data_IF_927733320899
#
_entry.id   IF_927733320899
#
_cell.length_a   1.000
_cell.length_b   1.000
_cell.length_c   1.000
_cell.angle_alpha   90.00
_cell.angle_beta   90.00
_cell.angle_gamma   90.00
#
_symmetry.space_group_name_H-M   'P 1'
#
loop_
_entity.id
_entity.type
_entity.pdbx_description
1 polymer ?
#
# COMPACT_ATOMS: atom_id res chain seq x y z
N UNK A 1 -19.06 -16.53 27.14
CA UNK A 1 -18.23 -15.96 27.29
C UNK A 1 -17.07 -16.68 27.14
N UNK A 2 -16.34 -17.17 26.54
CA UNK A 2 -15.47 -18.10 26.35
C UNK A 2 -14.50 -17.45 26.74
N UNK A 3 -13.44 -17.35 27.41
CA UNK A 3 -12.03 -16.65 27.86
C UNK A 3 -11.24 -17.36 26.81
N UNK A 4 -11.17 -16.48 25.84
CA UNK A 4 -10.21 -16.85 24.51
C UNK A 4 -8.62 -16.97 25.76
N UNK A 5 -7.90 -17.96 25.85
CA UNK A 5 -6.93 -18.28 26.54
C UNK A 5 -5.81 -17.04 25.52
N UNK A 6 -5.22 -16.36 26.39
CA UNK A 6 -4.14 -15.53 25.98
C UNK A 6 -3.18 -16.40 25.62
N UNK A 7 -2.62 -16.61 24.50
CA UNK A 7 -1.28 -17.14 23.96
C UNK A 7 -0.02 -16.25 24.65
N UNK A 8 1.02 -16.83 25.15
CA UNK A 8 2.15 -16.11 25.69
C UNK A 8 2.64 -15.01 24.94
N UNK A 9 2.69 -14.23 25.22
CA UNK A 9 4.02 -12.77 24.96
C UNK A 9 4.87 -13.59 23.84
N UNK A 10 5.06 -13.13 23.09
CA UNK A 10 5.77 -13.25 21.51
C UNK A 10 6.65 -11.77 21.49
N UNK A 11 8.49 -12.22 21.03
CA UNK A 11 8.95 -11.19 20.85
C UNK A 11 8.85 -11.15 19.07
N UNK A 12 8.84 -9.98 18.66
CA UNK A 12 8.46 -10.14 17.00
C UNK A 12 9.48 -8.95 16.42
N UNK A 13 9.95 -9.18 15.61
CA UNK A 13 11.46 -8.51 14.91
C UNK A 13 10.67 -8.22 13.26
N UNK A 14 10.52 -6.20 13.51
CA UNK A 14 10.33 -6.33 12.24
C UNK A 14 11.32 -6.10 11.31
N UNK A 15 11.68 -6.12 9.68
CA UNK A 15 12.62 -5.68 8.93
C UNK A 15 11.95 -4.98 7.99
N UNK A 16 11.90 -3.59 7.81
CA UNK A 16 11.50 -2.74 6.88
C UNK A 16 12.58 -1.92 6.09
N UNK A 17 12.76 -1.46 4.44
CA UNK A 17 13.90 -0.75 4.59
C UNK A 17 13.92 0.36 4.72
N UNK A 18 12.66 1.24 4.84
CA UNK A 18 12.55 2.72 5.04
C UNK A 18 11.25 2.88 5.58
N UNK A 19 11.05 3.53 6.43
CA UNK A 19 9.95 4.01 7.30
C UNK A 19 9.54 5.15 7.02
N UNK A 20 9.52 5.44 6.02
CA UNK A 20 8.83 7.09 5.69
C UNK A 20 7.05 7.07 5.59
N UNK A 21 6.44 7.43 4.77
CA UNK A 21 4.91 7.82 4.64
C UNK A 21 4.39 7.53 3.16
N UNK A 22 3.84 6.33 3.23
CA UNK A 22 3.54 5.23 2.64
C UNK A 22 2.57 4.48 2.66
N UNK A 23 1.67 3.76 1.58
CA UNK A 23 1.29 2.73 2.18
C UNK A 23 1.49 1.18 2.76
N UNK A 24 3.08 1.12 2.58
CA UNK A 24 3.41 0.21 3.10
C UNK A 24 4.06 -0.21 4.41
N UNK A 25 4.57 1.46 4.31
CA UNK A 25 4.92 1.73 5.46
C UNK A 25 3.94 2.02 7.00
N UNK A 26 2.92 2.44 6.37
CA UNK A 26 1.84 2.80 7.28
C UNK A 26 0.80 0.87 7.47
N UNK A 27 1.20 -0.05 6.87
CA UNK A 27 1.11 -1.08 6.65
C UNK A 27 1.71 -2.06 7.96
N UNK A 28 3.11 -1.71 8.15
CA UNK A 28 3.78 -1.99 8.65
C UNK A 28 3.88 -1.41 10.07
N UNK A 29 3.66 -0.34 10.11
CA UNK A 29 3.23 0.49 11.46
C UNK A 29 1.48 0.31 12.50
N UNK A 30 0.54 0.05 11.53
CA UNK A 30 -0.10 -0.91 11.87
C UNK A 30 -0.44 -2.44 12.61
N UNK A 31 0.54 -3.16 11.57
CA UNK A 31 0.38 -4.01 12.15
C UNK A 31 1.70 -4.53 13.63
N UNK A 32 2.55 -3.50 13.43
CA UNK A 32 3.07 -3.34 15.07
C UNK A 32 2.55 -3.25 16.19
N UNK A 33 1.39 -2.39 15.61
CA UNK A 33 1.03 -1.71 16.78
C UNK A 33 -0.18 -2.72 16.98
N UNK A 34 -1.02 -3.25 16.38
CA UNK A 34 -1.75 -4.40 16.47
C UNK A 34 -1.05 -5.55 16.82
N UNK A 35 -0.07 -6.02 16.90
CA UNK A 35 0.37 -7.22 17.28
C UNK A 35 1.01 -6.52 18.95
N UNK A 36 1.41 -5.62 19.23
CA UNK A 36 1.72 -4.59 20.47
C UNK A 36 0.55 -4.62 21.32
N UNK A 37 -0.41 -4.10 21.26
CA UNK A 37 -1.67 -3.79 22.03
C UNK A 37 -2.55 -5.75 22.08
N UNK A 38 -1.93 -6.47 21.11
CA UNK A 38 -2.25 -8.14 21.09
C UNK A 38 -1.46 -8.66 22.57
N UNK A 39 -0.24 -8.11 23.19
CA UNK A 39 0.78 -8.16 24.32
C UNK A 39 1.86 -8.72 23.92
N UNK A 40 2.17 -8.46 22.65
CA UNK A 40 3.25 -9.22 22.13
C UNK A 40 4.26 -7.63 22.40
N UNK A 41 5.59 -7.99 22.66
CA UNK A 41 7.11 -7.26 22.35
C UNK A 41 7.32 -7.32 20.98
N UNK A 42 7.54 -5.74 20.32
CA UNK A 42 7.92 -5.94 18.99
C UNK A 42 9.28 -4.58 18.78
N UNK A 43 9.52 -4.84 17.95
CA UNK A 43 10.92 -3.96 17.84
C UNK A 43 10.72 -3.99 16.12
N UNK A 44 11.23 -2.75 15.44
CA UNK A 44 11.40 -2.22 14.13
C UNK A 44 12.67 -1.70 13.15
N UNK A 45 13.53 -2.77 12.89
CA UNK A 45 14.88 -2.38 12.68
C UNK A 45 14.48 -1.87 10.96
N UNK A 46 15.04 -0.60 10.77
CA UNK A 46 14.90 -0.24 9.41
C UNK A 46 16.20 0.42 9.09
N UNK A 47 16.46 0.85 8.02
CA UNK A 47 17.81 1.19 7.11
C UNK A 47 17.75 2.61 7.11
N UNK A 48 16.66 3.21 7.32
CA UNK A 48 16.16 4.91 7.26
C UNK A 48 14.59 4.99 7.98
N UNK A 49 14.48 5.99 9.05
CA UNK A 49 13.39 6.58 9.45
C UNK A 49 13.46 8.13 9.73
N UNK A 50 12.79 8.76 8.96
CA UNK A 50 13.30 10.74 9.26
C UNK A 50 11.73 11.05 9.81
N UNK A 51 12.35 11.67 11.33
CA UNK A 51 11.64 11.76 12.30
C UNK A 51 10.34 12.75 11.79
N UNK A 52 10.99 13.55 11.17
CA UNK A 52 10.53 14.94 10.49
C UNK A 52 9.38 14.39 9.33
N UNK A 53 9.35 13.18 8.98
CA UNK A 53 8.82 12.58 7.56
C UNK A 53 8.49 10.53 7.72
N UNK A 54 8.12 10.00 9.10
CA UNK A 54 7.19 9.30 9.23
C UNK A 54 5.97 9.65 10.04
N UNK A 55 5.87 8.35 10.95
CA UNK A 55 4.13 8.31 11.11
C UNK A 55 4.41 8.40 12.35
N UNK A 56 3.66 9.11 13.60
CA UNK A 56 3.49 9.66 14.84
C UNK A 56 4.15 8.29 15.80
N UNK A 57 3.32 7.06 15.16
CA UNK A 57 3.46 5.90 16.25
C UNK A 57 5.15 5.65 15.77
N UNK A 58 5.67 6.11 14.97
CA UNK A 58 7.11 5.55 15.21
C UNK A 58 8.56 6.92 15.36
N UNK A 59 8.08 7.62 15.67
CA UNK A 59 8.57 8.54 16.77
C UNK A 59 8.02 9.60 18.17
N UNK A 60 7.15 9.11 18.34
CA UNK A 60 6.66 9.91 19.79
C UNK A 60 7.03 8.44 21.12
N UNK A 61 7.44 7.56 20.50
CA UNK A 61 8.37 6.33 21.75
C UNK A 61 6.62 5.11 21.67
N UNK A 62 5.59 5.34 20.56
CA UNK A 62 4.59 3.99 20.92
C UNK A 62 5.61 2.56 20.30
N UNK A 63 6.30 2.96 19.08
CA UNK A 63 7.27 2.12 18.58
C UNK A 63 8.65 1.88 19.16
N UNK A 64 9.34 1.00 19.23
CA UNK A 64 10.81 0.62 19.53
C UNK A 64 11.17 0.50 18.04
N UNK A 65 11.61 1.93 17.31
CA UNK A 65 12.17 1.58 16.30
C UNK A 65 13.73 2.16 16.12
N UNK A 66 14.29 1.42 15.18
CA UNK A 66 15.54 1.12 15.46
C UNK A 66 16.27 1.02 14.18
N UNK A 67 17.04 2.33 13.77
CA UNK A 67 17.62 2.74 12.43
C UNK A 67 19.31 2.52 13.00
N UNK A 68 19.41 1.01 11.55
CA UNK A 68 20.35 -0.05 11.28
C UNK A 68 20.78 0.18 10.02
N UNK A 69 21.70 -0.30 9.51
CA UNK A 69 22.19 -1.10 8.04
C UNK A 69 22.17 0.59 7.34
N UNK A 70 22.62 1.63 7.88
CA UNK A 70 22.34 2.84 6.78
C UNK A 70 24.08 3.54 6.47
N UNK A 71 24.78 3.08 6.91
CA UNK A 71 26.73 3.29 7.38
C UNK A 71 27.39 3.16 6.18
N UNK A 72 27.51 2.05 5.77
CA UNK A 72 27.97 1.77 4.06
C UNK A 72 27.63 1.96 3.18
N UNK A 73 26.42 1.33 3.27
CA UNK A 73 25.48 1.49 1.82
C UNK A 73 24.75 2.59 0.93
N UNK A 74 24.78 3.59 0.21
CA UNK A 74 23.93 4.83 -0.05
C UNK A 74 22.66 4.38 -0.24
N UNK A 75 21.92 5.25 -0.52
CA UNK A 75 20.53 4.49 -1.41
C UNK A 75 20.38 4.55 -2.59
N UNK A 76 20.77 4.82 -3.39
CA UNK A 76 21.54 5.29 -4.86
C UNK A 76 22.76 4.88 -5.36
N UNK A 77 23.32 4.68 -6.51
CA UNK A 77 24.49 5.12 -7.00
C UNK A 77 24.35 5.47 -8.47
N UNK A 78 24.38 7.26 -8.18
CA UNK A 78 24.65 7.91 -9.61
C UNK A 78 23.19 7.94 -10.03
N UNK A 79 22.39 8.08 -9.47
CA UNK A 79 20.49 7.80 -9.22
C UNK A 79 19.83 6.88 -9.80
N UNK A 80 20.78 5.60 -9.67
CA UNK A 80 20.54 4.37 -10.43
C UNK A 80 21.24 3.33 -9.48
N UNK A 81 20.72 1.86 -10.17
CA UNK A 81 21.21 0.97 -8.90
C UNK A 81 20.26 1.05 -7.62
N UNK A 82 19.14 1.33 -7.54
CA UNK A 82 18.26 1.59 -6.30
C UNK A 82 18.35 0.24 -5.78
N UNK A 83 17.65 -0.72 -6.80
CA UNK A 83 17.50 -2.22 -6.29
C UNK A 83 18.24 -2.88 -5.66
N UNK A 84 20.14 -2.85 -6.32
CA UNK A 84 20.70 -3.24 -6.22
C UNK A 84 21.43 -2.94 -4.26
N UNK A 85 21.31 -1.57 -4.14
CA UNK A 85 21.39 -0.73 -3.10
C UNK A 85 20.52 -1.07 -1.55
N UNK A 86 19.34 -1.47 -2.26
CA UNK A 86 18.09 -1.56 -1.13
C UNK A 86 18.04 -3.11 -0.68
N UNK A 87 19.01 -4.17 -1.21
CA UNK A 87 19.41 -5.47 -0.91
C UNK A 87 20.65 -5.08 -0.34
N UNK A 88 21.21 -4.56 -0.77
CA UNK A 88 22.83 -4.31 0.12
C UNK A 88 22.57 -3.97 1.22
N UNK A 89 21.56 -2.63 1.70
CA UNK A 89 21.33 -2.11 3.05
C UNK A 89 20.40 -3.45 4.07
N UNK A 90 19.75 -3.88 3.70
CA UNK A 90 19.43 -5.20 4.17
C UNK A 90 19.70 -6.21 3.92
N UNK A 91 20.95 -6.80 3.86
CA UNK A 91 22.19 -7.49 4.50
C UNK A 91 22.90 -6.78 5.41
N UNK A 92 23.31 -5.38 5.12
CA UNK A 92 24.13 -4.65 6.03
C UNK A 92 23.24 -4.61 7.24
N UNK A 93 22.39 -4.29 7.44
CA UNK A 93 21.14 -4.21 8.57
C UNK A 93 21.26 -5.80 9.29
N UNK A 94 21.25 -6.54 8.51
CA UNK A 94 21.15 -7.57 9.24
C UNK A 94 22.07 -8.56 9.73
N UNK A 95 23.45 -7.95 9.07
CA UNK A 95 24.71 -8.37 9.70
C UNK A 95 24.96 -7.42 10.88
N UNK A 96 24.87 -5.93 10.71
CA UNK A 96 24.97 -5.41 11.94
C UNK A 96 24.34 -5.65 13.32
N UNK A 97 22.77 -5.93 13.42
CA UNK A 97 21.86 -6.60 14.57
C UNK A 97 22.44 -7.64 15.20
N UNK A 98 23.00 -8.57 14.29
CA UNK A 98 23.36 -9.90 14.25
C UNK A 98 24.89 -9.79 15.23
N UNK A 99 25.78 -8.65 14.86
CA UNK A 99 27.22 -8.34 15.29
C UNK A 99 27.12 -7.12 16.63
N UNK A 100 26.75 -6.49 16.88
CA UNK A 100 25.95 -6.06 18.05
C UNK A 100 25.05 -6.71 19.20
N UNK A 101 25.30 -8.01 18.50
CA UNK A 101 24.60 -8.77 19.68
C UNK A 101 22.94 -8.64 20.00
N UNK A 102 22.35 -7.58 19.27
CA UNK A 102 20.91 -7.20 19.25
C UNK A 102 20.10 -8.04 19.28
N UNK A 103 20.33 -9.18 18.11
CA UNK A 103 19.12 -9.83 18.01
C UNK A 103 19.18 -11.03 19.15
N UNK A 104 20.47 -11.21 19.65
CA UNK A 104 21.34 -12.08 21.26
C UNK A 104 19.89 -11.84 21.86
N UNK A 105 20.26 -10.39 22.11
CA UNK A 105 19.31 -9.96 23.72
C UNK A 105 17.76 -9.75 23.39
N UNK A 106 17.66 -9.48 22.29
CA UNK A 106 15.78 -9.73 21.86
C UNK A 106 15.57 -10.98 22.03
N UNK A 107 16.04 -12.12 21.54
CA UNK A 107 15.45 -13.99 21.63
C UNK A 107 14.23 -13.14 21.02
N UNK A 108 14.04 -13.30 19.58
CA UNK A 108 13.42 -13.07 18.11
C UNK A 108 12.52 -14.35 18.19
N UNK A 109 11.13 -14.56 18.73
CA UNK A 109 10.48 -15.87 18.25
C UNK A 109 10.19 -16.01 17.23
N UNK A 110 9.86 -14.94 16.59
CA UNK A 110 9.40 -14.36 14.74
C UNK A 110 9.98 -13.31 14.14
N UNK A 111 10.08 -12.93 13.08
CA UNK A 111 10.72 -12.17 12.15
C UNK A 111 9.31 -11.60 11.10
N UNK A 112 9.04 -10.43 11.11
CA UNK A 112 7.90 -9.94 10.27
C UNK A 112 9.19 -8.84 8.81
N UNK A 113 9.00 -9.55 7.82
CA UNK A 113 9.83 -9.21 6.74
C UNK A 113 9.43 -8.42 5.24
N UNK A 114 9.00 -7.42 4.88
CA UNK A 114 8.17 -6.55 4.39
C UNK A 114 8.85 -6.28 2.77
N UNK A 115 8.32 -6.12 1.86
CA UNK A 115 8.69 -5.97 0.54
C UNK A 115 10.04 -6.21 -0.13
N UNK A 116 11.32 -6.58 0.82
CA UNK A 116 12.46 -7.26 0.38
C UNK A 116 12.53 -8.69 0.59
N UNK A 117 12.80 -9.52 0.24
CA UNK A 117 13.27 -11.06 0.42
C UNK A 117 14.31 -11.67 0.93
N UNK A 118 15.19 -10.66 -0.22
CA UNK A 118 16.99 -10.76 -0.16
C UNK A 118 17.27 -11.00 0.56
N UNK A 119 17.08 -10.94 1.95
CA UNK A 119 17.71 -10.89 3.29
C UNK A 119 16.93 -11.98 3.74
N UNK A 120 15.93 -12.68 3.59
CA UNK A 120 15.65 -13.68 4.14
C UNK A 120 16.92 -15.57 4.20
N UNK A 121 17.52 -15.27 2.82
CA UNK A 121 18.34 -16.50 3.68
C UNK A 121 19.31 -16.37 4.72
N UNK A 122 19.81 -14.93 4.62
CA UNK A 122 20.74 -14.73 5.63
C UNK A 122 20.37 -14.22 7.08
N UNK A 123 19.17 -14.01 7.27
CA UNK A 123 18.39 -13.88 8.10
C UNK A 123 17.91 -15.52 8.89
N UNK A 124 17.80 -16.65 8.42
CA UNK A 124 17.71 -17.81 8.36
C UNK A 124 19.07 -18.49 8.91
N UNK A 125 20.11 -17.93 9.00
CA UNK A 125 21.19 -18.24 8.51
C UNK A 125 21.75 -17.93 9.84
N UNK A 126 21.82 -16.91 10.42
CA UNK A 126 21.88 -16.20 11.34
C UNK A 126 21.28 -16.60 12.62
N UNK A 127 19.83 -16.56 12.39
CA UNK A 127 18.72 -17.01 13.23
C UNK A 127 18.36 -18.49 13.13
N UNK A 128 18.45 -19.62 12.91
CA UNK A 128 17.60 -20.84 12.90
C UNK A 128 16.60 -20.90 13.32
N UNK A 129 16.18 -20.19 14.56
CA UNK A 129 15.48 -21.02 15.46
C UNK A 129 13.92 -19.73 15.31
N UNK A 130 14.54 -18.76 14.69
CA UNK A 130 13.35 -17.61 14.33
C UNK A 130 12.16 -18.20 13.47
N UNK A 131 11.20 -17.71 13.51
CA UNK A 131 9.96 -18.07 12.24
C UNK A 131 9.85 -16.82 11.49
N UNK A 132 9.96 -16.62 10.59
CA UNK A 132 9.86 -15.87 9.44
C UNK A 132 8.76 -15.28 8.30
N UNK A 133 8.00 -14.73 8.74
CA UNK A 133 6.56 -14.54 8.13
C UNK A 133 6.92 -13.12 7.24
N UNK A 134 7.05 -13.38 5.94
CA UNK A 134 6.85 -12.68 4.67
C UNK A 134 6.14 -12.05 4.24
N UNK A 135 5.77 -10.68 4.07
CA UNK A 135 4.73 -9.79 3.89
C UNK A 135 5.23 -9.29 1.94
N UNK A 136 4.26 -10.66 1.31
CA UNK A 136 4.47 -9.95 -0.66
C UNK A 136 3.73 -8.73 -0.42
N UNK A 137 3.94 -7.10 -0.91
CA UNK A 137 2.96 -6.59 -0.88
C UNK A 137 2.23 -6.41 -2.75
N UNK A 138 2.74 -7.08 -3.54
CA UNK A 138 3.19 -7.17 -4.73
C UNK A 138 4.40 -7.57 -5.74
N UNK A 139 4.65 -8.69 -6.53
CA UNK A 139 5.90 -8.85 -7.27
C UNK A 139 6.77 -7.67 -7.59
N UNK A 140 7.82 -7.46 -7.07
CA UNK A 140 8.71 -6.39 -7.88
C UNK A 140 9.10 -6.37 -9.15
N UNK A 141 9.50 -8.04 -9.45
CA UNK A 141 9.46 -8.12 -11.11
C UNK A 141 8.21 -7.42 -11.90
N UNK A 142 7.22 -7.46 -11.25
CA UNK A 142 5.90 -6.79 -12.39
C UNK A 142 5.69 -5.55 -12.00
N UNK A 143 6.44 -4.85 -11.23
CA UNK A 143 6.35 -3.39 -10.57
C UNK A 143 7.53 -2.48 -11.69
N UNK A 144 8.70 -3.02 -12.21
CA UNK A 144 9.62 -2.66 -12.88
C UNK A 144 8.76 -2.01 -13.94
N UNK A 145 9.36 -0.97 -14.38
CA UNK A 145 8.96 -0.26 -15.90
C UNK A 145 10.20 -0.28 -16.70
N UNK A 146 9.53 0.02 -18.05
CA UNK A 146 11.08 -0.15 -18.82
C UNK A 146 11.84 -1.13 -19.06
N UNK A 147 11.12 -2.31 -19.26
CA UNK A 147 11.25 -4.15 -19.39
C UNK A 147 11.59 -4.62 -20.71
N UNK A 148 11.13 -3.81 -21.29
CA UNK A 148 10.73 -3.48 -23.20
C UNK A 148 12.14 -3.39 -23.84
N UNK A 149 13.27 -2.87 -22.86
CA UNK A 149 14.97 -2.38 -23.08
C UNK A 149 15.42 -3.95 -22.86
N UNK A 150 15.99 -4.75 -23.59
CA UNK A 150 16.75 -6.15 -23.36
C UNK A 150 17.91 -5.67 -22.11
N UNK A 151 18.41 -4.93 -22.58
CA UNK A 151 19.50 -4.75 -21.33
C UNK A 151 18.92 -4.35 -19.79
N UNK A 152 17.42 -4.06 -19.63
CA UNK A 152 16.96 -3.99 -18.52
C UNK A 152 16.42 -5.29 -18.20
N UNK A 153 15.96 -6.17 -18.97
CA UNK A 153 15.86 -7.52 -18.73
C UNK A 153 17.06 -8.17 -18.22
N UNK A 154 18.50 -8.31 -19.20
CA UNK A 154 19.45 -9.29 -18.44
C UNK A 154 19.88 -8.55 -17.31
N UNK A 155 19.54 -7.67 -16.92
CA UNK A 155 20.42 -6.95 -15.44
C UNK A 155 19.20 -7.13 -14.10
N UNK A 156 18.28 -7.54 -14.72
CA UNK A 156 16.89 -7.80 -13.51
C UNK A 156 16.71 -8.91 -13.63
N UNK A 157 17.42 -10.00 -14.52
CA UNK A 157 17.28 -11.38 -14.47
C UNK A 157 17.85 -12.31 -13.42
N UNK A 158 18.90 -11.84 -12.59
CA UNK A 158 19.81 -12.62 -11.05
C UNK A 158 18.59 -12.12 -9.98
N UNK A 159 17.84 -10.43 -10.49
CA UNK A 159 16.96 -10.52 -9.31
C UNK A 159 15.92 -10.77 -9.05
N UNK A 160 15.22 -11.12 -10.17
CA UNK A 160 14.37 -11.52 -10.61
C UNK A 160 14.12 -13.11 -9.90
N UNK A 161 15.48 -13.94 -10.27
CA UNK A 161 15.70 -15.52 -9.54
C UNK A 161 15.89 -15.34 -8.35
N UNK A 162 16.29 -14.37 -7.74
CA UNK A 162 16.83 -14.43 -6.31
C UNK A 162 15.61 -13.98 -5.76
N UNK A 163 14.23 -13.49 -6.07
CA UNK A 163 12.85 -12.84 -5.47
C UNK A 163 12.47 -14.01 -5.04
N UNK A 164 12.42 -14.95 -6.34
CA UNK A 164 11.27 -16.36 -6.04
C UNK A 164 12.34 -17.17 -4.81
N UNK A 165 13.40 -17.27 -5.50
CA UNK A 165 14.69 -18.09 -4.30
C UNK A 165 14.84 -17.36 -2.91
N UNK A 166 14.67 -16.38 -2.54
CA UNK A 166 14.62 -15.89 -1.34
C UNK A 166 13.39 -16.03 -0.59
N UNK A 167 12.24 -16.29 -1.37
CA UNK A 167 10.97 -16.12 -0.75
C UNK A 167 10.68 -17.14 0.10
N UNK A 168 11.53 -18.16 -0.71
CA UNK A 168 11.26 -19.48 -0.30
C UNK A 168 11.55 -19.91 0.82
N UNK A 169 12.63 -19.46 1.64
CA UNK A 169 12.96 -19.18 3.01
C UNK A 169 12.29 -18.70 4.15
N UNK A 170 10.86 -18.37 3.74
CA UNK A 170 9.99 -17.98 4.85
C UNK A 170 9.29 -19.04 5.14
N UNK A 171 8.93 -18.95 6.69
CA UNK A 171 8.42 -20.21 6.81
C UNK A 171 6.68 -20.10 6.76
N UNK A 172 5.95 -18.80 6.57
CA UNK A 172 5.07 -18.07 5.93
C UNK A 172 5.02 -16.83 4.84
N UNK A 173 4.03 -17.00 4.20
CA UNK A 173 4.40 -16.03 2.91
C UNK A 173 2.50 -15.11 3.42
N UNK A 174 2.36 -14.20 3.65
CA UNK A 174 1.47 -12.88 3.65
C UNK A 174 1.58 -12.22 2.40
N UNK A 175 0.20 -11.92 1.86
CA UNK A 175 -0.02 -11.11 1.01
C UNK A 175 -1.09 -10.50 1.16
N UNK A 176 -1.24 -8.47 0.72
CA UNK A 176 -2.33 -7.77 1.08
C UNK A 176 -3.71 -8.17 0.60
N UNK A 177 -3.93 -9.37 -0.68
CA UNK A 177 -5.73 -9.81 -0.63
C UNK A 177 -5.42 -11.28 -1.83
N UNK A 178 -6.66 -11.45 -1.96
CA UNK A 178 -6.79 -12.62 -2.90
C UNK A 178 -6.15 -12.43 -4.50
N UNK A 179 -6.66 -11.08 -4.68
CA UNK A 179 -6.08 -10.91 -6.25
C UNK A 179 -4.28 -10.61 -6.58
N UNK A 180 -3.86 -10.08 -5.39
CA UNK A 180 -1.90 -10.46 -4.95
C UNK A 180 -1.65 -11.89 -4.73
N UNK A 181 -2.75 -12.58 -3.66
CA UNK A 181 -2.52 -13.92 -4.07
C UNK A 181 -2.97 -14.77 -4.89
N UNK A 182 -3.42 -14.82 -6.23
CA UNK A 182 -3.75 -14.95 -7.51
C UNK A 182 -2.47 -14.57 -8.60
N UNK A 183 -2.03 -13.34 -8.48
CA UNK A 183 -0.59 -12.22 -9.13
C UNK A 183 0.48 -13.11 -9.15
N UNK A 184 0.51 -13.71 -7.50
CA UNK A 184 1.99 -14.54 -7.01
C UNK A 184 1.85 -15.78 -7.27
N UNK A 185 0.67 -16.36 -7.42
CA UNK A 185 0.71 -17.88 -7.58
C UNK A 185 0.99 -18.27 -8.99
N UNK A 186 0.30 -17.00 -9.62
CA UNK A 186 0.89 -17.36 -11.31
C UNK A 186 2.23 -16.64 -12.18
N UNK A 187 2.74 -15.91 -10.99
CA UNK A 187 4.46 -15.70 -11.06
C UNK A 187 5.17 -16.35 -10.69
N UNK A 188 5.07 -17.14 -9.82
CA UNK A 188 5.75 -18.18 -8.94
C UNK A 188 5.02 -19.52 -9.07
N UNK A 189 4.44 -20.21 -9.70
CA UNK A 189 4.25 -21.44 -9.31
C UNK A 189 4.57 -22.46 -8.42
N UNK A 190 5.81 -22.73 -8.73
CA UNK A 190 6.59 -23.23 -7.82
C UNK A 190 6.54 -23.03 -6.05
N UNK A 191 6.89 -21.89 -6.13
CA UNK A 191 6.68 -21.33 -4.44
C UNK A 191 5.17 -21.21 -3.78
N UNK A 192 3.96 -21.40 -4.77
CA UNK A 192 2.51 -21.24 -4.40
C UNK A 192 2.50 -22.84 -4.39
N UNK A 193 3.23 -23.61 -4.68
CA UNK A 193 2.89 -25.05 -4.20
C UNK A 193 3.30 -25.34 -2.98
N UNK A 194 4.60 -25.20 -2.74
CA UNK A 194 5.08 -25.41 -1.67
C UNK A 194 4.99 -24.65 -0.63
N UNK A 195 4.02 -23.47 -0.55
CA UNK A 195 4.15 -22.66 0.45
C UNK A 195 2.21 -22.01 0.18
N UNK A 196 1.34 -22.15 1.56
CA UNK A 196 0.38 -21.50 1.73
C UNK A 196 0.06 -20.04 1.89
N UNK A 197 0.02 -19.27 0.33
CA UNK A 197 0.00 -18.09 0.47
C UNK A 197 -0.97 -17.45 1.44
N UNK A 198 -1.16 -16.97 2.72
CA UNK A 198 -2.25 -16.43 3.65
C UNK A 198 -2.33 -15.34 2.85
N UNK A 199 -3.76 -14.40 3.16
CA UNK A 199 -3.99 -13.19 2.39
C UNK A 199 -4.27 -12.25 4.13
N UNK A 200 -3.55 -10.96 4.36
CA UNK A 200 -3.91 -10.67 5.60
C UNK A 200 -4.26 -8.83 5.00
N UNK A 201 -5.38 -8.81 4.86
CA UNK A 201 -5.60 -7.43 4.38
C UNK A 201 -4.98 -6.41 5.16
N UNK A 202 -4.47 -4.96 4.41
CA UNK A 202 -4.39 -3.75 4.93
C UNK A 202 -5.39 -3.38 6.15
N UNK A 203 -5.09 -2.51 7.04
CA UNK A 203 -6.32 -1.97 7.77
C UNK A 203 -6.80 -0.70 7.45
N UNK A 204 -7.72 -0.04 8.28
CA UNK A 204 -7.72 1.27 8.39
C UNK A 204 -8.14 1.85 9.31
N UNK A 205 -7.67 2.41 10.48
CA UNK A 205 -8.28 3.39 11.46
C UNK A 205 -9.83 3.24 11.68
N UNK A 206 -10.33 2.19 12.49
CA UNK A 206 -11.62 2.31 13.08
C UNK A 206 -12.07 3.09 14.43
N UNK A 207 -10.73 3.23 15.03
CA UNK A 207 -11.39 4.31 16.10
C UNK A 207 -11.99 5.44 15.79
N UNK A 208 -13.05 5.74 16.31
CA UNK A 208 -14.36 6.94 16.21
C UNK A 208 -13.47 8.08 16.71
N UNK A 209 -12.84 8.66 15.57
CA UNK A 209 -12.27 9.81 16.04
C UNK A 209 -13.52 10.73 16.71
N UNK A 210 -13.46 11.04 17.55
CA UNK A 210 -14.98 12.58 17.91
C UNK A 210 -15.08 13.33 16.52
N UNK A 211 -15.84 13.76 15.90
CA UNK A 211 -16.37 14.53 15.05
C UNK A 211 -15.72 16.28 15.42
N UNK A 212 -14.29 15.93 15.37
CA UNK A 212 -14.18 17.76 15.51
C UNK A 212 -14.24 18.56 14.61
N UNK A 213 -15.74 18.94 14.49
CA UNK A 213 -16.15 19.92 14.07
C UNK A 213 -15.73 21.03 14.34
N UNK A 214 -14.57 21.20 13.05
CA UNK A 214 -14.21 22.69 12.75
C UNK A 214 -15.17 23.31 11.86
N UNK A 215 -16.13 24.12 12.87
CA UNK A 215 -17.34 24.77 11.45
C UNK A 215 -18.33 23.90 10.67
N UNK A 216 -19.29 24.10 11.49
CA UNK A 216 -20.33 23.40 10.87
C UNK A 216 -21.13 23.97 9.34
N UNK A 217 -20.36 24.45 8.53
CA UNK A 217 -20.35 24.98 7.27
C UNK A 217 -20.01 23.90 5.89
N UNK A 218 -21.43 23.27 5.20
CA UNK A 218 -21.24 22.51 4.18
C UNK A 218 -19.99 23.14 3.51
N UNK A 219 -19.34 22.40 2.52
CA UNK A 219 -18.06 22.36 1.46
C UNK A 219 -19.51 23.17 0.30
N UNK A 220 -19.01 24.25 0.05
CA UNK A 220 -19.54 24.56 -1.27
C UNK A 220 -20.72 24.69 -0.73
N UNK A 221 -21.32 25.69 0.17
CA UNK A 221 -22.56 25.88 0.57
C UNK A 221 -23.98 25.07 0.23
N UNK A 222 -23.44 23.22 0.60
CA UNK A 222 -24.30 22.22 0.66
C UNK A 222 -23.82 21.76 -0.58
N UNK A 223 -23.44 22.05 -1.96
CA UNK A 223 -22.92 21.48 -3.00
C UNK A 223 -23.15 19.79 -3.14
N UNK A 224 -23.78 18.97 -3.87
CA UNK A 224 -23.50 17.86 -3.69
C UNK A 224 -21.89 17.69 -5.23
N UNK A 225 -21.69 16.88 -4.33
CA UNK A 225 -20.40 16.10 -4.97
C UNK A 225 -19.82 14.73 -5.13
N UNK A 226 -19.40 14.21 -6.32
CA UNK A 226 -18.63 12.96 -6.57
C UNK A 226 -17.50 12.87 -6.28
N UNK A 227 -16.39 12.13 -5.50
CA UNK A 227 -15.16 12.45 -5.53
C UNK A 227 -14.22 11.06 -5.72
N UNK A 228 -13.17 11.78 -6.34
CA UNK A 228 -12.31 10.91 -6.68
C UNK A 228 -11.25 10.86 -5.99
N UNK A 229 -10.55 10.01 -5.00
CA UNK A 229 -9.67 10.51 -4.20
C UNK A 229 -8.49 9.21 -5.23
N UNK A 230 -7.31 9.70 -5.78
CA UNK A 230 -5.89 9.12 -7.04
C UNK A 230 -4.89 9.85 -6.73
N UNK A 231 -3.39 9.11 -6.89
CA UNK A 231 -2.58 9.81 -7.51
C UNK A 231 -2.39 10.43 -9.26
N UNK A 232 -2.02 11.54 -9.02
CA UNK A 232 -2.23 11.75 -10.16
C UNK A 232 -1.36 11.33 -11.77
N UNK A 233 -1.40 9.72 -11.04
CA UNK A 233 -1.00 8.85 -12.35
C UNK A 233 -1.57 7.88 -13.44
N UNK A 234 -1.06 8.21 -14.49
CA UNK A 234 -1.80 7.10 -15.53
C UNK A 234 -2.60 5.87 -15.29
N UNK A 235 -1.70 5.42 -14.36
CA UNK A 235 -2.47 3.87 -13.97
C UNK A 235 -3.48 3.95 -13.33
N UNK A 236 -4.21 5.24 -12.46
CA UNK A 236 -5.04 5.60 -11.57
C UNK A 236 -6.07 5.97 -12.25
N UNK A 237 -6.39 5.68 -13.85
CA UNK A 237 -7.39 6.04 -14.84
C UNK A 237 -8.25 6.91 -14.01
N UNK A 238 -7.91 8.52 -13.91
CA UNK A 238 -8.79 9.13 -13.17
C UNK A 238 -9.74 10.04 -14.77
N UNK A 239 -9.02 9.57 -15.79
CA UNK A 239 -9.43 9.97 -16.86
C UNK A 239 -11.17 9.26 -16.91
N UNK A 240 -11.58 8.09 -16.95
CA UNK A 240 -12.49 7.25 -16.53
C UNK A 240 -13.52 8.35 -15.80
N UNK A 241 -13.75 8.95 -14.65
CA UNK A 241 -14.22 9.41 -13.65
C UNK A 241 -14.77 10.57 -14.54
N UNK A 242 -13.92 11.36 -15.03
CA UNK A 242 -14.13 12.94 -15.87
C UNK A 242 -15.56 12.22 -17.17
N UNK A 243 -14.63 11.43 -17.64
CA UNK A 243 -15.67 10.80 -18.77
C UNK A 243 -17.02 10.37 -18.25
N UNK A 244 -16.92 9.92 -17.38
CA UNK A 244 -18.14 9.04 -16.71
C UNK A 244 -19.40 10.06 -16.30
N UNK A 245 -18.63 11.42 -15.64
CA UNK A 245 -19.51 12.56 -15.61
C UNK A 245 -19.63 13.20 -16.82
N UNK A 246 -18.97 13.67 -17.07
CA UNK A 246 -19.58 14.05 -18.78
C UNK A 246 -20.41 13.60 -19.70
N UNK A 247 -20.79 11.92 -19.36
CA UNK A 247 -21.77 11.38 -19.96
C UNK A 247 -23.32 11.87 -19.23
N UNK A 248 -23.00 12.42 -17.77
CA UNK A 248 -24.79 12.82 -17.33
C UNK A 248 -24.70 14.04 -17.72
N UNK A 249 -26.21 13.79 -18.22
CA UNK A 249 -27.53 14.61 -19.09
C UNK A 249 -26.77 16.45 -18.21
N UNK A 250 -27.36 17.44 -18.81
CA UNK A 250 -26.92 18.65 -18.16
C UNK A 250 -27.59 18.88 -16.97
N UNK A 251 -29.17 18.20 -16.81
CA UNK A 251 -30.27 18.44 -15.43
C UNK A 251 -29.56 17.61 -15.00
N UNK A 252 -28.70 16.36 -15.24
CA UNK A 252 -28.18 15.78 -13.94
C UNK A 252 -27.23 16.18 -12.92
N UNK A 253 -26.55 17.06 -14.09
CA UNK A 253 -25.26 17.60 -13.30
C UNK A 253 -25.25 19.23 -12.89
N UNK A 254 -26.55 19.13 -13.14
CA UNK A 254 -26.95 21.01 -12.30
C UNK A 254 -26.61 20.63 -10.43
N UNK A 255 -25.89 21.54 -10.42
CA UNK A 255 -25.39 21.75 -8.79
C UNK A 255 -24.69 20.38 -8.41
N UNK A 256 -24.28 19.54 -9.33
CA UNK A 256 -23.09 18.47 -9.13
C UNK A 256 -21.84 19.20 -9.09
N UNK A 257 -20.79 18.61 -8.44
CA UNK A 257 -19.33 18.33 -8.83
C UNK A 257 -18.74 17.41 -8.90
N UNK A 258 -17.64 17.28 -9.74
CA UNK A 258 -16.31 16.35 -9.56
C UNK A 258 -15.49 16.44 -8.95
N UNK A 259 -15.21 16.18 -7.67
CA UNK A 259 -13.47 16.53 -7.20
C UNK A 259 -12.79 15.17 -7.41
N UNK A 260 -11.60 16.01 -7.81
CA UNK A 260 -10.58 14.66 -8.41
C UNK A 260 -9.50 15.34 -6.97
N UNK A 261 -9.18 15.12 -6.09
CA UNK A 261 -8.55 14.71 -5.13
C UNK A 261 -7.03 13.97 -5.12
N UNK A 262 -6.17 14.31 -4.88
CA UNK A 262 -4.84 13.44 -4.61
C UNK A 262 -3.59 13.79 -4.70
N UNK A 263 -2.70 12.93 -4.45
CA UNK A 263 -1.46 12.88 -4.58
C UNK A 263 -0.48 13.74 -5.89
N UNK A 264 0.28 15.05 -5.84
CA UNK A 264 0.80 15.38 -6.67
C UNK A 264 1.95 16.24 -6.36
N UNK A 265 3.22 15.54 -6.90
CA UNK A 265 4.28 16.50 -6.73
C UNK A 265 4.47 16.71 -8.01
N UNK A 266 4.89 18.64 -7.97
CA UNK A 266 5.45 19.21 -9.00
C UNK A 266 6.88 18.89 -9.94
N UNK A 267 7.66 18.27 -9.49
CA UNK A 267 8.83 17.14 -9.71
C UNK A 267 9.14 16.37 -10.22
N UNK A 268 7.65 15.15 -10.30
CA UNK A 268 7.01 14.51 -11.23
C UNK A 268 6.58 14.63 -12.07
N UNK A 269 7.06 14.71 -13.21
CA UNK A 269 7.01 14.56 -14.71
C UNK A 269 5.99 14.23 -15.25
N UNK A 270 5.51 13.02 -14.73
CA UNK A 270 3.94 12.04 -15.03
C UNK A 270 2.70 12.69 -14.23
N UNK A 271 3.19 13.26 -13.02
CA UNK A 271 1.90 14.32 -12.39
C UNK A 271 1.65 14.98 -13.01
N UNK A 272 2.69 16.44 -13.63
CA UNK A 272 2.38 17.23 -14.53
C UNK A 272 1.39 17.13 -15.80
N UNK A 273 1.86 16.26 -16.62
CA UNK A 273 1.58 16.22 -17.45
C UNK A 273 0.52 14.97 -17.82
N UNK A 274 0.08 14.00 -16.75
CA UNK A 274 -1.04 13.40 -16.74
C UNK A 274 -2.18 14.86 -16.09
N UNK A 275 -2.17 15.47 -15.01
CA UNK A 275 -3.02 16.94 -14.59
C UNK A 275 -3.10 17.63 -15.98
N UNK A 276 -2.06 17.70 -17.07
CA UNK A 276 -2.54 18.37 -18.09
C UNK A 276 -3.64 17.85 -19.06
N UNK A 277 -3.15 16.89 -19.34
CA UNK A 277 -3.76 15.60 -20.34
C UNK A 277 -5.56 15.60 -19.63
N UNK A 278 -5.63 15.79 -18.30
CA UNK A 278 -7.11 15.80 -17.67
C UNK A 278 -7.79 17.18 -17.34
N UNK A 279 -6.93 18.62 -17.50
CA UNK A 279 -7.88 19.38 -18.14
C UNK A 279 -7.86 19.60 -19.18
N UNK A 280 -7.63 19.26 -20.34
CA UNK A 280 -7.65 19.34 -21.60
C UNK A 280 -8.76 18.03 -21.91
N UNK A 281 -8.76 17.28 -21.08
CA UNK A 281 -9.81 16.40 -21.31
C UNK A 281 -11.32 17.34 -20.80
N UNK A 282 -11.16 17.53 -19.71
CA UNK A 282 -12.30 18.18 -19.55
C UNK A 282 -12.57 19.05 -20.10
N UNK A 283 -12.12 20.01 -20.49
CA UNK A 283 -12.41 21.49 -21.25
C UNK A 283 -13.00 20.59 -23.01
N UNK A 284 -12.50 19.43 -23.37
CA UNK A 284 -12.91 18.98 -24.75
C UNK A 284 -14.07 18.59 -24.86
N UNK A 285 -14.36 18.35 -23.09
CA UNK A 285 -16.18 17.34 -23.09
C UNK A 285 -16.99 18.85 -22.45
N UNK A 286 -16.54 19.75 -22.59
CA UNK A 286 -17.03 21.08 -22.38
C UNK A 286 -17.42 21.38 -21.35
N UNK A 287 -17.01 20.52 -20.03
CA UNK A 287 -16.98 20.63 -18.91
C UNK A 287 -16.08 22.15 -17.82
N UNK A 288 -16.81 22.76 -17.46
CA UNK A 288 -16.10 23.44 -16.52
C UNK A 288 -14.91 23.36 -15.28
N UNK A 289 -13.84 23.87 -15.53
CA UNK A 289 -12.98 23.01 -14.22
C UNK A 289 -11.70 24.84 -13.76
N UNK A 290 -11.37 23.64 -12.43
CA UNK A 290 -10.76 24.44 -11.79
C UNK A 290 -9.81 23.76 -11.16
N UNK A 291 -8.61 23.95 -10.98
CA UNK A 291 -7.61 23.93 -10.14
C UNK A 291 -6.65 24.46 -8.89
N UNK A 292 -6.78 23.77 -7.71
CA UNK A 292 -6.50 24.89 -6.20
C UNK A 292 -5.46 23.59 -5.45
N UNK A 293 -4.57 24.52 -5.12
CA UNK A 293 -3.43 24.16 -4.48
C UNK A 293 -3.28 24.36 -2.80
N UNK A 294 -4.32 24.75 -2.16
CA UNK A 294 -4.30 25.36 -0.98
C UNK A 294 -5.24 25.17 -0.31
N UNK A 295 -5.69 24.47 0.94
CA UNK A 295 -7.04 24.41 1.48
C UNK A 295 -7.93 25.76 1.75
N UNK A 296 -7.79 27.19 1.95
CA UNK A 296 -8.38 28.35 1.67
C UNK A 296 -9.42 28.33 0.33
N UNK A 297 -8.57 28.11 -0.85
CA UNK A 297 -8.61 28.49 -2.31
C UNK A 297 -9.97 27.34 -2.29
N UNK A 298 -9.05 25.79 -2.23
CA UNK A 298 -10.56 24.74 -1.94
C UNK A 298 -11.71 24.85 -1.37
N UNK A 299 -12.26 25.83 -0.49
CA UNK A 299 -13.33 26.51 0.03
C UNK A 299 -14.15 27.27 -0.70
N UNK A 300 -13.27 28.33 -1.54
CA UNK A 300 -13.69 29.39 -1.95
C UNK A 300 -13.75 28.77 -3.87
N UNK A 301 -14.70 27.83 -4.34
CA UNK A 301 -15.34 27.61 -5.66
C UNK A 301 -16.12 28.05 -6.04
N UNK A 302 -16.08 28.95 -7.17
CA UNK A 302 -17.20 29.42 -8.36
C UNK A 302 -18.48 28.14 -8.54
N UNK A 303 -19.44 28.87 -8.18
CA UNK A 303 -20.51 27.61 -8.56
C UNK A 303 -20.78 26.87 -9.73
N UNK A 304 -20.27 27.47 -10.49
CA UNK A 304 -19.85 27.50 -12.31
C UNK A 304 -19.14 26.25 -12.36
N UNK A 305 -18.25 26.02 -11.66
CA UNK A 305 -16.83 24.73 -11.48
C UNK A 305 -18.10 23.35 -11.28
N UNK A 306 -17.45 22.67 -12.33
CA UNK A 306 -17.89 21.30 -12.90
C UNK A 306 -17.24 20.66 -11.95
N UNK A 307 -15.91 20.45 -12.65
CA UNK A 307 -14.32 19.27 -12.30
C UNK A 307 -13.86 20.37 -11.36
N UNK A 308 -13.39 19.41 -10.45
CA UNK A 308 -12.65 20.70 -9.29
C UNK A 308 -11.37 19.98 -8.87
N UNK A 309 -9.94 19.91 -9.53
CA UNK A 309 -8.62 19.48 -9.06
C UNK A 309 -8.26 20.04 -7.61
N UNK A 310 -7.89 19.56 -6.73
CA UNK A 310 -7.43 19.19 -5.91
C UNK A 310 -6.25 18.80 -5.28
N UNK A 311 -5.06 19.13 -5.41
CA UNK A 311 -3.62 18.67 -5.14
C UNK A 311 -3.10 18.79 -3.79
N UNK A 312 -2.56 17.55 -4.04
CA UNK A 312 -1.58 17.25 -2.50
C UNK A 312 -2.38 17.38 -0.88
N UNK A 313 -3.82 17.34 -0.92
CA UNK A 313 -4.89 17.50 -0.27
C UNK A 313 -4.51 16.91 1.37
N UNK A 314 -4.34 17.61 2.35
CA UNK A 314 -4.10 17.49 3.58
C UNK A 314 -5.52 16.64 4.38
N UNK A 315 -4.79 15.76 5.10
CA UNK A 315 -5.70 14.69 6.04
C UNK A 315 -7.00 14.89 6.36
N UNK A 316 -6.93 16.43 6.90
CA UNK A 316 -8.58 17.08 7.48
C UNK A 316 -9.21 17.00 6.24
N UNK A 317 -8.62 17.98 5.27
CA UNK A 317 -9.59 17.75 4.58
C UNK A 317 -10.19 16.84 3.63
N UNK A 318 -8.83 16.00 3.32
CA UNK A 318 -9.18 14.44 2.69
C UNK A 318 -10.60 13.46 3.67
N UNK A 319 -10.31 13.65 5.22
CA UNK A 319 -11.67 13.18 5.97
C UNK A 319 -12.81 14.16 5.72
N UNK A 320 -12.89 15.18 5.74
CA UNK A 320 -14.07 16.39 5.24
C UNK A 320 -14.45 15.73 4.08
N UNK A 321 -13.96 15.76 2.78
CA UNK A 321 -14.49 15.40 1.63
C UNK A 321 -15.37 13.92 1.26
N UNK A 322 -14.46 13.39 2.38
CA UNK A 322 -14.92 11.31 2.29
C UNK A 322 -16.12 11.98 3.27
N UNK A 323 -16.21 12.68 4.50
CA UNK A 323 -17.66 12.93 5.33
C UNK A 323 -18.91 13.44 4.54
N UNK A 324 -18.22 14.26 3.60
CA UNK A 324 -19.48 15.01 2.57
C UNK A 324 -19.56 14.42 1.16
N UNK A 325 -19.12 13.89 0.94
CA UNK A 325 -19.43 13.08 -0.67
C UNK A 325 -20.72 12.17 -0.68
N UNK A 326 -21.51 12.46 -1.95
CA UNK A 326 -22.20 11.50 -2.16
C UNK A 326 -21.53 10.52 -3.00
N UNK A 327 -20.86 9.78 -3.58
CA UNK A 327 -20.06 8.36 -4.38
C UNK A 327 -18.82 8.85 -3.80
N UNK A 328 -17.93 8.06 -3.84
CA UNK A 328 -16.46 7.76 -4.30
C UNK A 328 -16.45 7.21 -5.47
N UNK A 329 -15.76 7.39 -6.21
CA UNK A 329 -15.65 6.81 -7.77
C UNK A 329 -13.95 6.91 -7.85
N UNK A 330 -13.63 5.33 -7.97
CA UNK A 330 -12.59 4.76 -8.11
C UNK A 330 -11.95 3.97 -8.99
N UNK A 331 -11.51 4.96 -10.16
CA UNK A 331 -11.19 3.89 -11.14
C UNK A 331 -9.61 3.10 -11.53
N UNK A 332 -8.89 3.08 -10.39
CA UNK A 332 -7.83 2.41 -10.58
C UNK A 332 -8.20 0.67 -10.89
N UNK A 333 -7.83 -0.06 -11.93
CA UNK A 333 -7.89 -1.15 -12.61
C UNK A 333 -6.86 -1.56 -12.00
N UNK A 334 -7.07 -3.49 -11.88
CA UNK A 334 -5.78 -3.92 -11.24
C UNK A 334 -5.22 -3.46 -9.77
N UNK A 335 -5.80 -2.52 -8.87
CA UNK A 335 -5.56 -2.09 -7.90
C UNK A 335 -4.81 -3.18 -6.61
N UNK A 336 -3.67 -3.44 -5.65
CA UNK A 336 -3.40 -4.69 -5.21
C UNK A 336 -4.42 -4.73 -4.08
N UNK A 337 -5.16 -3.64 -3.48
CA UNK A 337 -5.72 -3.92 -2.27
C UNK A 337 -6.78 -2.55 -2.87
N UNK A 338 -6.27 -1.41 -2.41
CA UNK A 338 -7.22 -0.11 -2.47
C UNK A 338 -7.39 0.11 -1.06
N UNK A 339 -6.57 1.17 -0.53
CA UNK A 339 -7.12 1.54 0.79
C UNK A 339 -8.60 2.60 0.94
N UNK A 340 -8.76 3.57 -0.23
CA UNK A 340 -9.68 4.31 -0.16
C UNK A 340 -10.86 4.21 -0.42
N UNK A 341 -11.48 3.23 -0.97
CA UNK A 341 -12.80 2.42 -1.46
C UNK A 341 -13.12 1.98 0.45
N UNK A 342 -12.17 1.62 1.15
CA UNK A 342 -12.34 1.50 2.72
C UNK A 342 -12.95 2.47 3.77
N UNK A 343 -11.83 3.70 3.89
CA UNK A 343 -12.09 4.93 3.83
C UNK A 343 -13.04 5.95 3.76
N UNK A 344 -13.89 5.44 2.59
CA UNK A 344 -14.89 5.98 2.35
C UNK A 344 -16.15 5.35 2.62
N UNK A 345 -16.42 3.87 2.93
CA UNK A 345 -17.26 3.41 3.24
C UNK A 345 -16.83 3.44 5.19
N UNK A 346 -15.92 3.58 5.68
CA UNK A 346 -15.74 3.83 6.71
C UNK A 346 -16.51 5.18 7.08
N UNK A 347 -16.32 6.50 6.13
CA UNK A 347 -17.02 7.89 5.99
C UNK A 347 -18.46 7.67 5.64
N UNK A 348 -18.96 6.34 5.71
CA UNK A 348 -20.50 6.32 5.35
C UNK A 348 -20.71 6.48 3.82
N UNK A 349 -19.71 6.62 3.09
CA UNK A 349 -19.98 6.94 1.42
C UNK A 349 -19.94 6.07 0.50
N UNK A 350 -21.10 5.30 -0.05
CA UNK A 350 -21.33 4.09 -1.12
C UNK A 350 -19.94 4.62 -1.93
N UNK A 351 -19.47 3.30 -2.61
CA UNK A 351 -17.87 3.16 -3.98
C UNK A 351 -18.71 2.59 -5.06
N UNK A 352 -18.33 3.45 -5.73
CA UNK A 352 -18.04 3.14 -7.54
C UNK A 352 -16.65 2.33 -7.78
N UNK A 353 -16.28 1.34 -7.82
CA UNK A 353 -14.78 0.76 -8.30
C UNK A 353 -15.07 0.10 -9.65
N UNK A 354 -13.79 0.01 -9.83
CA UNK A 354 -13.49 -1.04 -11.47
C UNK A 354 -13.63 -2.51 -10.94
N UNK A 355 -13.96 -3.24 -11.58
CA UNK A 355 -14.60 -4.57 -11.05
C UNK A 355 -13.16 -5.52 -10.87
N UNK A 356 -12.30 -5.20 -11.21
CA UNK A 356 -10.78 -5.89 -10.77
C UNK A 356 -9.67 -5.48 -10.07
N UNK A 357 -9.20 -6.71 -9.16
CA UNK A 357 -8.24 -6.02 -8.26
C UNK A 357 -8.83 -6.54 -7.10
N UNK A 358 -8.39 -5.72 -6.13
CA UNK A 358 -8.10 -5.54 -4.58
C UNK A 358 -10.15 -4.96 -4.47
N UNK A 359 -10.55 -3.76 -5.30
CA UNK A 359 -11.99 -3.44 -4.97
C UNK A 359 -12.80 -4.63 -5.21
N UNK A 360 -12.94 -5.53 -5.91
CA UNK A 360 -13.54 -6.97 -5.88
C UNK A 360 -13.69 -7.46 -4.48
N UNK A 361 -12.88 -7.84 -3.90
CA UNK A 361 -12.60 -7.90 -2.44
C UNK A 361 -13.30 -6.89 -1.14
N UNK A 362 -13.50 -5.66 -1.44
CA UNK A 362 -13.89 -4.48 -0.56
C UNK A 362 -15.01 -4.36 -0.57
N UNK A 363 -15.54 -4.06 -2.17
CA UNK A 363 -16.94 -3.61 -2.72
C UNK A 363 -18.21 -4.82 -2.22
N UNK A 364 -18.91 -4.73 -1.71
CA UNK A 364 -19.96 -5.28 -2.50
C UNK A 364 -20.95 -4.86 -3.12
N UNK A 365 -21.51 -6.08 -3.98
CA UNK A 365 -22.15 -5.44 -5.50
C UNK A 365 -23.52 -4.62 -4.77
N UNK A 366 -24.47 -3.74 -4.99
CA UNK A 366 -25.55 -3.11 -4.92
C UNK A 366 -25.69 -2.69 -3.01
N UNK A 367 -25.26 -3.47 -2.36
CA UNK A 367 -24.97 -3.37 -0.72
C UNK A 367 -23.94 -2.06 -0.26
N UNK A 368 -22.62 -1.81 -0.83
CA UNK A 368 -21.45 -0.86 -0.45
C UNK A 368 -21.21 -0.08 -1.06
N UNK A 369 -21.70 -0.56 -2.42
CA UNK A 369 -21.00 0.26 -3.69
C UNK A 369 -21.37 -0.74 -4.80
N UNK A 370 -20.54 -0.71 -6.06
CA UNK A 370 -21.08 -0.83 -7.83
C UNK A 370 -19.25 -1.04 -8.05
N UNK A 371 -19.21 -2.18 -8.78
CA UNK A 371 -18.14 -2.88 -9.82
C UNK A 371 -18.84 -2.72 -10.95
N UNK A 372 -17.97 -1.74 -11.36
CA UNK A 372 -17.94 -1.47 -13.25
C UNK A 372 -16.82 -2.00 -14.04
N UNK A 373 -16.71 -2.34 -15.14
CA UNK A 373 -15.70 -2.40 -16.06
C UNK A 373 -14.88 -0.97 -16.17
N UNK A 374 -13.96 -0.97 -16.26
CA UNK A 374 -13.15 0.30 -16.82
C UNK A 374 -13.16 0.70 -18.20
N UNK A 375 -13.69 -0.66 -19.32
CA UNK A 375 -13.70 -0.20 -20.54
C UNK A 375 -15.37 0.06 -20.36
N UNK A 376 -16.52 -0.14 -20.10
CA UNK A 376 -18.19 0.47 -20.28
C UNK A 376 -18.35 1.72 -19.29
N UNK A 377 -17.78 2.76 -19.49
CA UNK A 377 -17.99 4.02 -19.56
C UNK A 377 -19.57 4.60 -19.01
N UNK A 378 -20.11 4.19 -19.96
CA UNK A 378 -21.73 4.15 -19.75
C UNK A 378 -22.45 3.47 -18.48
N UNK A 379 -21.65 2.64 -18.37
CA UNK A 379 -22.03 1.90 -16.78
C UNK A 379 -21.96 2.82 -15.38
N UNK A 380 -20.80 3.19 -15.81
CA UNK A 380 -20.68 4.08 -14.82
C UNK A 380 -20.98 5.67 -14.53
N UNK A 381 -21.38 5.87 -15.50
CA UNK A 381 -22.33 6.90 -15.69
C UNK A 381 -24.07 6.97 -15.24
N UNK A 382 -24.30 5.49 -15.27
CA UNK A 382 -25.78 5.08 -14.95
C UNK A 382 -25.60 5.20 -13.31
N UNK A 383 -24.33 4.69 -12.56
CA UNK A 383 -24.20 4.19 -11.14
C UNK A 383 -24.53 6.21 -10.54
N UNK A 384 -23.44 7.13 -11.42
CA UNK A 384 -23.72 8.01 -10.89
C UNK A 384 -24.76 8.59 -10.96
N UNK A 385 -25.93 8.78 -12.13
CA UNK A 385 -26.97 9.33 -11.76
C UNK A 385 -27.91 8.41 -10.86
N UNK A 386 -27.56 7.79 -10.85
CA UNK A 386 -28.58 6.24 -9.83
C UNK A 386 -28.32 7.00 -8.76
N UNK A 387 -27.06 7.36 -8.47
CA UNK A 387 -26.60 7.71 -7.02
C UNK A 387 -27.36 9.47 -6.47
N UNK A 388 -27.02 10.68 -7.65
CA UNK A 388 -27.71 11.72 -7.63
C UNK A 388 -28.80 11.81 -7.57
N UNK A 389 -29.87 11.08 -8.32
CA UNK A 389 -31.04 10.92 -8.72
C UNK A 389 -32.01 10.60 -8.45
N UNK A 390 -31.84 9.45 -8.62
CA UNK A 390 -32.89 8.14 -7.89
C UNK A 390 -32.95 7.12 -6.88
N UNK A 391 -31.56 7.42 -5.96
CA UNK A 391 -32.25 6.30 -4.95
C UNK A 391 -32.31 7.26 -3.74
N UNK A 392 -33.07 6.90 -3.11
CA UNK A 392 -34.27 7.59 -1.82
C UNK A 392 -32.90 7.70 -0.71
N UNK A 393 -33.14 8.57 0.07
CA UNK A 393 -32.02 8.74 0.98
C UNK A 393 -32.06 7.81 2.12
N UNK A 394 -32.89 7.25 2.36
CA UNK A 394 -33.03 5.70 2.97
C UNK A 394 -32.45 4.49 2.47
N UNK A 395 -32.24 4.35 0.96
CA UNK A 395 -31.33 3.59 0.60
C UNK A 395 -29.76 3.62 0.89
N UNK A 396 -29.46 5.45 0.79
CA UNK A 396 -28.30 5.48 0.94
C UNK A 396 -28.07 5.48 2.38
N UNK A 397 -28.43 6.05 3.47
CA UNK A 397 -28.49 5.47 4.67
C UNK A 397 -28.17 3.92 4.59
N UNK A 398 -28.67 3.02 4.66
CA UNK A 398 -28.36 1.50 4.44
C UNK A 398 -27.25 1.11 4.35
N UNK A 399 -27.03 1.73 2.90
CA UNK A 399 -25.60 1.54 2.34
C UNK A 399 -24.41 1.87 2.91
N UNK A 400 -24.59 3.01 3.51
CA UNK A 400 -23.62 3.87 4.12
C UNK A 400 -23.56 2.70 5.44
N UNK A 401 -24.49 2.27 6.36
CA UNK A 401 -24.25 1.75 7.55
C UNK A 401 -23.94 0.14 6.96
N UNK A 402 -24.19 -0.40 5.78
CA UNK A 402 -23.73 -1.56 5.77
C UNK A 402 -22.18 -1.27 5.27
N UNK A 403 -21.94 -0.22 4.59
CA UNK A 403 -19.93 0.47 4.40
C UNK A 403 -19.90 0.08 5.97
N UNK A 404 -19.88 0.87 6.77
CA UNK A 404 -19.09 1.18 8.04
C UNK A 404 -18.76 -0.35 8.96
N UNK A 405 -19.83 -1.04 8.61
CA UNK A 405 -19.83 -2.61 9.93
C UNK A 405 -18.98 -3.27 8.78
N UNK A 406 -18.61 -3.89 7.50
CA UNK A 406 -18.04 -3.98 6.53
C UNK A 406 -16.64 -3.92 7.01
N UNK A 407 -16.35 -2.67 7.05
CA UNK A 407 -14.61 -1.95 7.42
C UNK A 407 -14.11 -2.24 8.59
N UNK A 408 -15.48 -2.34 9.69
CA UNK A 408 -15.39 -2.40 11.24
C UNK A 408 -15.20 -4.25 11.22
N UNK A 409 -15.98 -4.92 10.85
CA UNK A 409 -15.56 -6.39 10.83
C UNK A 409 -14.72 -6.82 10.24
N UNK A 410 -14.08 -6.30 9.05
CA UNK A 410 -13.29 -7.29 8.25
C UNK A 410 -11.54 -6.61 8.02
N UNK A 411 -11.92 -5.46 8.17
CA UNK A 411 -10.42 -4.57 8.09
C UNK A 411 -9.95 -3.38 8.58
N UNK A 412 -10.28 -3.79 9.91
CA UNK A 412 -9.90 -3.05 11.11
C UNK A 412 -8.25 -3.12 11.49
N UNK A 413 -7.93 -2.99 12.33
CA UNK A 413 -6.62 -2.91 12.80
C UNK A 413 -6.79 -4.59 13.45
N UNK A 414 -7.64 -4.22 14.77
CA UNK A 414 -7.62 -5.75 15.22
C UNK A 414 -8.05 -7.10 14.60
N UNK A 415 -8.88 -7.15 13.11
CA UNK A 415 -8.46 -7.85 12.54
C UNK A 415 -7.63 -8.87 11.59
N UNK A 416 -6.40 -7.23 11.40
CA UNK A 416 -4.97 -7.79 10.78
C UNK A 416 -3.83 -8.12 11.89
N UNK A 417 -4.38 -7.99 12.86
CA UNK A 417 -3.68 -8.39 14.05
C UNK A 417 -3.92 -9.38 14.46
N UNK A 418 -5.01 -10.08 14.25
CA UNK A 418 -5.48 -11.54 15.06
C UNK A 418 -5.24 -12.38 13.56
N UNK A 419 -5.06 -12.08 12.29
CA UNK A 419 -4.63 -12.70 10.90
C UNK A 419 -3.35 -12.93 11.22
N UNK A 420 -2.56 -11.58 11.73
CA UNK A 420 -1.03 -12.00 11.68
C UNK A 420 -0.42 -12.85 12.88
N UNK A 421 -1.04 -12.90 13.84
CA UNK A 421 -0.78 -13.57 15.39
C UNK A 421 -0.66 -14.97 14.73
N UNK A 422 -2.41 -15.15 14.34
CA UNK A 422 -2.59 -16.40 13.85
C UNK A 422 -1.79 -17.36 13.31
N UNK A 423 -1.01 -16.68 12.10
CA UNK A 423 0.07 -16.67 11.26
C UNK A 423 1.54 -17.06 12.10
N UNK A 424 1.44 -16.43 12.85
CA UNK A 424 3.16 -16.28 13.71
C UNK A 424 2.69 -17.78 14.57
N UNK A 425 1.46 -17.83 15.43
CA UNK A 425 1.48 -18.58 16.47
C UNK A 425 1.26 -20.15 15.59
N UNK A 426 0.90 -20.11 14.37
CA UNK A 426 0.71 -21.60 13.65
C UNK A 426 2.19 -21.54 13.26
N UNK A 427 3.28 -20.86 12.64
CA UNK A 427 4.42 -20.97 12.32
C UNK A 427 5.31 -21.66 13.63
N UNK A 428 5.37 -21.14 14.69
CA UNK A 428 5.61 -21.67 15.97
C UNK A 428 5.20 -23.02 16.15
N UNK A 429 4.23 -23.47 16.36
CA UNK A 429 3.61 -24.91 16.23
C UNK A 429 4.50 -26.12 15.23
N UNK A 430 4.73 -25.11 14.21
CA UNK A 430 4.85 -26.39 13.28
C UNK A 430 6.39 -26.51 13.16
N UNK A 431 6.70 -28.37 13.09
CA UNK A 431 8.06 -28.62 12.68
C UNK A 431 8.72 -27.65 12.25
N UNK A 432 10.28 -27.08 12.54
CA UNK A 432 11.19 -26.63 11.36
C UNK A 432 12.06 -27.51 10.58
N UNK A 433 11.23 -27.78 8.96
CA UNK A 433 12.09 -28.88 7.97
C UNK A 433 13.22 -28.82 7.44
N UNK A 434 13.71 -27.56 7.95
CA UNK A 434 15.05 -27.21 7.18
C UNK A 434 16.71 -28.51 7.69
N UNK A 435 17.20 -28.34 6.10
CA UNK A 435 18.78 -28.91 6.17
C UNK A 435 19.34 -28.14 6.03
N UNK A 436 20.30 -27.78 6.64
CA UNK A 436 21.93 -27.07 6.21
C UNK A 436 22.74 -27.23 5.57
N UNK A 437 22.92 -28.34 4.88
CA UNK A 437 23.73 -28.78 3.58
C UNK A 437 23.63 -27.50 2.32
N UNK A 438 22.48 -27.95 1.65
CA UNK A 438 22.41 -26.81 0.58
C UNK A 438 22.18 -25.35 0.93
N UNK A 439 22.21 -24.83 1.86
CA UNK A 439 21.35 -23.60 2.08
C UNK A 439 23.11 -22.73 2.36
N UNK A 440 24.02 -23.56 2.90
CA UNK A 440 24.88 -23.08 2.86
C UNK A 440 26.24 -22.94 1.88
N UNK A 441 25.87 -24.10 1.10
CA UNK A 441 26.53 -23.73 -0.52
C UNK A 441 25.95 -22.92 -1.39
N UNK A 442 24.64 -22.89 -1.29
CA UNK A 442 24.08 -21.61 -2.08
C UNK A 442 24.56 -20.77 -1.37
N UNK A 443 24.50 -20.51 -0.01
CA UNK A 443 24.92 -18.80 0.11
C UNK A 443 26.50 -18.16 0.23
N UNK A 444 27.23 -19.37 0.06
CA UNK A 444 28.60 -19.49 -0.66
C UNK A 444 28.98 -18.31 -1.87
N UNK A 445 27.69 -19.60 -2.79
CA UNK A 445 27.38 -19.15 -4.41
C UNK A 445 26.92 -17.95 -4.57
N UNK A 446 26.40 -17.34 -3.92
CA UNK A 446 25.31 -16.26 -3.93
C UNK A 446 26.22 -14.87 -3.44
N UNK A 447 27.14 -15.03 -1.87
CA UNK A 447 28.13 -14.28 -1.65
C UNK A 447 28.79 -14.10 -2.50
N UNK A 448 29.26 -14.99 -3.57
CA UNK A 448 30.98 -15.23 -4.49
C UNK A 448 30.15 -14.26 -5.77
N UNK A 449 28.63 -14.69 -6.05
CA UNK A 449 28.26 -14.00 -7.23
C UNK A 449 28.28 -12.43 -7.26
N UNK A 450 27.45 -11.78 -5.47
CA UNK A 450 27.96 -10.33 -5.43
C UNK A 450 29.05 -9.84 -4.99
N UNK A 451 29.72 -10.28 -4.72
CA UNK A 451 31.67 -10.19 -4.99
C UNK A 451 32.05 -9.67 -6.10
N UNK A 452 31.55 -11.04 -6.82
CA UNK A 452 32.15 -10.97 -8.55
C UNK A 452 31.36 -9.55 -9.22
N UNK A 453 30.26 -9.31 -9.03
CA UNK A 453 29.34 -7.85 -9.55
C UNK A 453 29.98 -7.05 -9.22
N UNK A 454 30.55 -7.02 -7.58
CA UNK A 454 30.58 -5.69 -7.49
C UNK A 454 32.32 -5.29 -7.66
N UNK A 455 33.61 -6.78 -7.78
CA UNK A 455 34.50 -6.10 -8.41
C UNK A 455 34.68 -5.98 -10.03
N UNK A 456 33.78 -6.21 -10.98
CA UNK A 456 33.09 -5.95 -12.46
C UNK A 456 32.56 -4.25 -12.13
N UNK A 457 32.14 -4.05 -11.44
CA UNK A 457 31.32 -2.44 -11.32
C UNK A 457 32.39 -2.04 -10.64
N UNK A 458 33.42 -2.37 -9.66
CA UNK A 458 34.61 -1.80 -9.39
C UNK A 458 35.22 -1.42 -10.31
N UNK A 459 35.73 -2.07 -11.22
CA UNK A 459 36.43 -2.21 -12.39
C UNK A 459 35.86 -1.65 -13.61
N UNK A 460 34.70 -0.93 -14.18
CA UNK A 460 34.28 -0.43 -15.04
C UNK A 460 34.53 1.00 -14.07
N UNK A 461 34.00 1.48 -13.38
CA UNK A 461 34.85 2.84 -12.08
C UNK A 461 35.14 3.06 -12.47
N UNK A 462 36.47 2.18 -12.08
CA UNK A 462 37.95 2.77 -12.02
C UNK A 462 38.42 2.90 -13.48
N UNK A 463 38.39 1.88 -14.63
CA UNK A 463 38.44 1.99 -15.72
C UNK A 463 38.26 3.51 -16.32
N UNK A 464 37.82 4.34 -15.76
CA UNK A 464 37.15 5.59 -16.40
C UNK A 464 38.06 6.79 -16.07
N UNK A 465 39.22 6.33 -14.95
CA UNK A 465 40.22 7.30 -14.40
C UNK A 465 41.49 7.29 -14.56
N UNK A 466 42.04 6.20 -15.44
CA UNK A 466 42.95 5.99 -15.91
C UNK A 466 42.81 6.36 -17.70
#
# INVERSE_FOLDING_TARGET
>A
MTEKTREAPKTIVFLHPDLGIGGAERLVVDAAVGLQNRGHRVVIFTSHCDPKHCFDEARDGTLDVRVRGNTIVPPSILSRFSILCSILRQLHLIFQIYLTSELQSLRPDAFFVDQLSAGLPLLQFLHPNGRILFYCHFPDLLLVQGRQKWWKRVYRLPFDLWEQWSMSFADAIAVNSNFTKSVVSRTWPELARRKDLKVVYPCVDTKTKEKKSDGDRPLWKGKKFLLSINRFERKKDIALAIKAFAGLSKEARKGVRLVVAGGYDPRVTENVNYHKELVELTESMGLSNMTTKTHPTALDVPDDVEVLFLHSVPNLLKETLLASARLLVYTPANEHFGIVPLEAMLAGVPVLAADTGGPTETVVEGVTGWLRSPAEVHQWTEVMDKVLNRLSQGELEAMSKAGISRVKDNFGEAQMAERLDSIVSRALGEPKTWSWTPTVALFLGTVGVAGAVLAVVGRVLFSRYE
#
